data_IF_497801491148
#
_entry.id   IF_497801491148
#
_cell.length_a   1.000
_cell.length_b   1.000
_cell.length_c   1.000
_cell.angle_alpha   90.00
_cell.angle_beta   90.00
_cell.angle_gamma   90.00
#
_symmetry.space_group_name_H-M   'P 1'
#
loop_
_entity.id
_entity.type
_entity.pdbx_description
1 polymer ?
#
# COMPACT_ATOMS: atom_id res chain seq x y z
N UNK A 1 -9.30 41.57 17.51
CA UNK A 1 -8.37 42.48 16.58
C UNK A 1 -6.58 41.99 17.03
N UNK A 2 -6.31 41.09 16.31
CA UNK A 2 -4.95 40.49 16.17
C UNK A 2 -4.25 41.24 15.20
N UNK A 3 -2.63 42.23 15.91
CA UNK A 3 -2.21 42.68 14.61
C UNK A 3 -1.01 41.95 14.41
N UNK A 4 -0.80 42.30 13.13
CA UNK A 4 0.33 41.46 12.10
C UNK A 4 1.96 41.54 12.43
N UNK A 5 2.80 40.51 12.50
CA UNK A 5 4.22 40.79 12.05
C UNK A 5 4.36 39.69 11.48
N UNK A 6 4.77 40.81 10.16
CA UNK A 6 5.42 40.44 9.12
C UNK A 6 7.39 40.04 9.64
N UNK A 7 7.72 38.46 9.69
CA UNK A 7 9.02 38.18 9.16
C UNK A 7 9.19 37.90 7.55
N UNK A 8 9.88 38.35 6.73
CA UNK A 8 10.93 37.97 5.67
C UNK A 8 12.09 37.22 6.16
N UNK A 9 13.03 36.60 5.84
CA UNK A 9 12.86 35.92 4.54
C UNK A 9 13.60 34.46 4.60
N UNK A 10 13.76 33.57 3.46
CA UNK A 10 14.53 32.60 3.15
C UNK A 10 13.88 31.92 1.78
N UNK A 11 14.84 32.71 0.86
CA UNK A 11 14.64 31.35 -0.29
C UNK A 11 14.75 30.65 -0.42
N UNK A 12 13.81 29.28 -0.33
CA UNK A 12 14.38 27.97 -0.99
C UNK A 12 14.45 28.33 -2.80
N UNK A 13 15.46 27.47 -2.90
CA UNK A 13 15.94 27.30 -4.53
C UNK A 13 14.74 26.82 -5.21
N UNK A 14 13.90 27.17 -6.32
CA UNK A 14 13.80 26.78 -7.93
C UNK A 14 14.77 25.52 -7.89
N UNK A 15 14.19 23.96 -7.57
CA UNK A 15 14.80 22.86 -7.94
C UNK A 15 13.94 22.90 -9.10
N UNK A 16 14.45 22.42 -10.63
CA UNK A 16 13.67 22.06 -11.24
C UNK A 16 13.77 20.43 -11.34
N UNK A 17 12.89 20.09 -10.00
CA UNK A 17 12.69 18.80 -9.98
C UNK A 17 12.34 17.95 -11.54
N UNK A 18 13.15 17.56 -12.14
CA UNK A 18 12.69 16.73 -12.97
C UNK A 18 11.89 15.16 -12.64
N UNK A 19 10.21 16.47 -13.31
CA UNK A 19 8.83 15.53 -13.35
C UNK A 19 9.48 14.65 -13.96
N UNK A 20 9.59 13.18 -13.54
CA UNK A 20 9.83 12.22 -14.52
C UNK A 20 8.70 11.83 -14.78
N UNK A 21 7.48 12.15 -15.78
CA UNK A 21 6.35 12.05 -16.18
C UNK A 21 6.55 10.63 -16.36
N UNK A 22 5.36 9.99 -15.90
CA UNK A 22 4.74 8.19 -16.27
C UNK A 22 5.27 7.84 -17.84
N UNK A 23 6.32 8.66 -18.52
CA UNK A 23 7.28 8.23 -19.70
C UNK A 23 8.66 7.44 -19.30
N UNK A 24 8.60 6.48 -18.06
CA UNK A 24 9.58 5.90 -17.65
C UNK A 24 9.79 4.56 -17.54
N UNK A 25 8.22 4.23 -17.54
CA UNK A 25 8.30 2.80 -17.14
C UNK A 25 8.61 1.91 -18.10
N UNK A 26 9.22 0.69 -17.78
CA UNK A 26 10.06 -0.19 -18.95
C UNK A 26 8.82 -0.63 -19.75
N UNK A 27 8.50 -1.79 -20.93
CA UNK A 27 7.53 -2.45 -21.49
C UNK A 27 7.38 -3.68 -20.57
N UNK A 28 8.19 -4.31 -19.63
CA UNK A 28 8.16 -5.07 -18.71
C UNK A 28 7.27 -4.62 -17.62
N UNK A 29 7.47 -3.83 -17.52
CA UNK A 29 6.80 -3.10 -15.82
C UNK A 29 5.35 -2.34 -15.90
N UNK A 30 5.24 -2.10 -17.65
CA UNK A 30 3.87 -1.85 -18.19
C UNK A 30 2.68 -3.04 -18.63
N UNK A 31 3.51 -4.58 -19.06
CA UNK A 31 3.17 -5.75 -19.15
C UNK A 31 2.18 -6.25 -18.00
N UNK A 32 4.02 -6.12 -16.78
CA UNK A 32 3.36 -6.81 -15.59
C UNK A 32 1.86 -5.53 -15.03
N UNK A 33 2.02 -4.81 -14.95
CA UNK A 33 1.07 -3.84 -14.83
C UNK A 33 -0.51 -4.48 -15.11
N UNK A 34 -0.35 -4.49 -16.76
CA UNK A 34 -1.59 -4.97 -17.33
C UNK A 34 -1.71 -6.67 -16.80
N UNK A 35 -0.94 -7.30 -16.54
CA UNK A 35 -1.37 -8.43 -15.90
C UNK A 35 -2.50 -8.34 -14.67
N UNK A 36 -1.67 -7.66 -13.34
CA UNK A 36 -2.18 -7.63 -12.29
C UNK A 36 -4.05 -6.96 -12.70
N UNK A 37 -3.88 -5.90 -13.09
CA UNK A 37 -5.14 -5.24 -13.38
C UNK A 37 -6.29 -5.90 -14.25
N UNK A 38 -5.57 -6.93 -15.15
CA UNK A 38 -6.51 -7.70 -15.80
C UNK A 38 -7.22 -8.83 -15.03
N UNK A 39 -6.30 -9.63 -14.17
CA UNK A 39 -6.89 -10.54 -13.55
C UNK A 39 -7.41 -9.95 -11.96
N UNK A 40 -6.79 -8.97 -11.49
CA UNK A 40 -7.44 -8.12 -10.08
C UNK A 40 -9.15 -8.42 -10.38
N UNK A 41 -9.41 -8.96 -8.96
CA UNK A 41 -11.33 -9.62 -9.15
C UNK A 41 -11.17 -9.91 -7.61
N UNK A 42 -12.94 -8.80 -7.17
CA UNK A 42 -13.03 -9.18 -5.83
C UNK A 42 -13.70 -10.99 -5.98
N UNK A 43 -13.92 -11.88 -5.39
CA UNK A 43 -14.18 -13.28 -5.46
C UNK A 43 -15.75 -13.06 -4.90
N UNK A 44 -15.83 -12.64 -3.63
CA UNK A 44 -17.25 -12.05 -2.72
C UNK A 44 -16.59 -11.05 -1.67
N UNK A 45 -17.64 -11.22 -0.57
CA UNK A 45 -17.84 -10.84 0.68
C UNK A 45 -16.91 -11.29 1.67
N UNK A 46 -16.22 -10.82 2.71
CA UNK A 46 -15.66 -10.77 3.70
C UNK A 46 -15.91 -12.36 4.50
N UNK A 47 -15.08 -13.46 4.62
CA UNK A 47 -15.36 -14.37 5.06
C UNK A 47 -14.18 -14.71 6.24
N UNK A 48 -13.65 -15.51 6.94
CA UNK A 48 -12.89 -15.66 8.20
C UNK A 48 -11.85 -16.47 7.14
N UNK A 49 -10.59 -15.91 7.13
CA UNK A 49 -9.31 -16.46 6.36
C UNK A 49 -9.25 -17.86 6.67
N UNK A 50 -8.55 -18.42 5.73
CA UNK A 50 -7.99 -19.66 6.05
C UNK A 50 -6.28 -20.07 5.99
N UNK A 51 -5.95 -21.06 6.04
CA UNK A 51 -4.72 -21.11 6.27
C UNK A 51 -3.88 -21.00 4.73
N UNK A 52 -4.56 -21.42 3.90
CA UNK A 52 -3.94 -20.44 2.29
C UNK A 52 -3.79 -19.43 1.62
N UNK A 53 -5.03 -18.27 2.64
CA UNK A 53 -4.54 -17.05 2.81
C UNK A 53 -3.97 -16.31 3.73
N UNK A 54 -3.71 -16.99 5.05
CA UNK A 54 -2.43 -16.67 5.65
C UNK A 54 -1.29 -17.37 4.54
N UNK A 55 -0.92 -18.35 4.19
CA UNK A 55 0.21 -18.15 3.39
C UNK A 55 0.47 -17.64 2.18
N UNK A 56 -0.82 -16.78 1.42
CA UNK A 56 -0.55 -16.04 0.86
C UNK A 56 0.31 -14.53 1.57
N UNK A 57 -0.36 -14.18 2.28
CA UNK A 57 0.24 -13.50 3.09
C UNK A 57 1.55 -13.53 3.82
N UNK A 58 1.94 -14.32 4.23
CA UNK A 58 3.30 -14.82 4.69
C UNK A 58 4.04 -14.70 3.69
N UNK A 59 4.21 -14.92 2.45
CA UNK A 59 4.71 -15.06 1.23
C UNK A 59 4.92 -13.55 0.74
N UNK A 60 4.38 -12.80 1.26
CA UNK A 60 4.71 -11.14 1.01
C UNK A 60 3.18 -10.79 -0.15
N UNK A 61 2.41 -11.70 -0.91
CA UNK A 61 1.80 -11.54 -1.65
C UNK A 61 0.82 -10.41 -2.02
N UNK A 62 0.61 -9.73 -0.79
CA UNK A 62 -0.24 -8.84 -1.10
C UNK A 62 0.26 -7.24 -1.79
N UNK A 63 -0.55 -7.17 -2.37
CA UNK A 63 -0.38 -5.60 -3.83
C UNK A 63 -0.72 -4.11 -3.03
N UNK A 64 -0.23 -3.55 -2.99
CA UNK A 64 -0.47 -2.32 -2.06
C UNK A 64 -1.69 -1.21 -3.16
N UNK A 65 -1.50 -1.75 -4.57
CA UNK A 65 -2.33 -1.44 -5.91
C UNK A 65 -3.85 -1.71 -5.34
N UNK A 66 -3.94 -2.99 -5.47
CA UNK A 66 -5.22 -3.08 -4.70
C UNK A 66 -5.58 -3.00 -3.31
N UNK A 67 -5.14 -2.64 -2.47
CA UNK A 67 -5.32 -2.00 -1.50
C UNK A 67 -5.96 -0.90 -1.35
N UNK A 68 -5.15 0.17 -2.31
CA UNK A 68 -5.35 1.73 -2.76
C UNK A 68 -6.70 1.78 -3.67
N UNK A 69 -6.75 1.01 -4.62
CA UNK A 69 -8.06 0.45 -5.48
C UNK A 69 -9.06 0.10 -4.81
N UNK A 70 -9.39 -0.38 -4.23
CA UNK A 70 -10.58 -1.26 -2.89
C UNK A 70 -10.76 0.28 -1.70
N UNK A 71 -9.75 0.67 -1.29
CA UNK A 71 -10.19 2.00 -0.31
C UNK A 71 -10.89 2.99 -0.93
N UNK A 72 -10.25 3.23 -2.10
CA UNK A 72 -10.86 4.38 -3.13
C UNK A 72 -12.37 4.16 -3.70
N UNK A 73 -12.79 2.97 -3.71
CA UNK A 73 -14.33 2.52 -4.70
C UNK A 73 -14.51 2.59 -3.65
N UNK A 74 -14.76 2.19 -1.93
CA UNK A 74 -15.19 1.49 -1.10
C UNK A 74 -15.56 3.33 -0.34
N UNK A 75 -14.61 4.41 -0.63
CA UNK A 75 -14.56 6.11 -0.20
C UNK A 75 -13.99 6.13 1.26
N UNK A 76 -12.73 5.03 1.42
CA UNK A 76 -12.78 4.71 2.66
C UNK A 76 -11.26 6.01 2.44
N UNK A 77 -11.57 7.04 3.54
CA UNK A 77 -9.97 7.79 3.39
C UNK A 77 -10.27 8.31 4.87
N UNK A 78 -8.53 9.21 5.21
CA UNK A 78 -8.70 9.38 6.43
C UNK A 78 -7.93 8.62 7.31
N UNK A 79 -7.84 9.53 8.71
CA UNK A 79 -7.45 8.21 9.61
C UNK A 79 -8.21 7.69 10.38
N UNK A 80 -9.93 7.64 9.80
CA UNK A 80 -10.32 6.68 10.33
C UNK A 80 -10.11 5.28 9.75
N UNK A 81 -9.41 4.96 8.63
CA UNK A 81 -9.25 3.97 8.16
C UNK A 81 -7.87 3.06 8.82
N UNK A 82 -6.97 3.60 9.01
CA UNK A 82 -5.82 3.35 10.46
C UNK A 82 -6.60 2.41 11.75
N UNK A 83 -7.47 3.37 12.10
CA UNK A 83 -8.27 3.10 13.10
C UNK A 83 -9.21 1.67 12.95
N UNK A 84 -9.83 2.21 12.05
CA UNK A 84 -11.36 0.95 11.59
C UNK A 84 -9.38 -0.67 11.58
N UNK A 85 -8.35 -0.78 10.87
CA UNK A 85 -7.36 -1.39 10.24
C UNK A 85 -6.67 -1.63 11.80
N UNK A 86 -6.86 -1.20 13.21
CA UNK A 86 -5.74 -1.01 14.02
C UNK A 86 -4.21 -0.69 14.20
N UNK A 87 -4.02 0.53 13.31
CA UNK A 87 -3.10 0.74 13.06
C UNK A 87 -2.43 2.37 13.28
N UNK A 88 -1.60 2.84 13.65
CA UNK A 88 -1.10 4.22 14.20
C UNK A 88 -1.14 4.43 13.04
N UNK A 89 -1.52 6.41 12.77
CA UNK A 89 -1.79 7.04 11.18
C UNK A 89 -0.19 7.57 11.03
N UNK A 90 0.43 7.77 10.06
CA UNK A 90 0.42 7.07 8.90
C UNK A 90 0.68 5.48 8.19
N UNK A 91 0.09 4.53 8.74
CA UNK A 91 0.88 3.18 8.95
C UNK A 91 -0.39 2.96 7.37
N UNK A 92 -1.33 2.68 7.25
CA UNK A 92 -2.08 3.06 5.94
C UNK A 92 -1.63 3.48 4.77
N UNK A 93 -1.17 4.42 5.29
CA UNK A 93 -0.63 5.41 3.42
C UNK A 93 0.66 4.72 3.55
N UNK A 94 1.49 4.36 4.58
CA UNK A 94 2.46 3.42 4.09
C UNK A 94 2.32 2.18 3.59
N UNK A 95 1.18 1.69 3.70
CA UNK A 95 0.54 0.31 3.23
C UNK A 95 0.26 0.34 1.53
N UNK A 96 0.10 1.13 1.17
CA UNK A 96 -0.55 1.85 -0.33
C UNK A 96 0.95 2.27 -0.83
N UNK A 97 1.88 2.65 -0.05
CA UNK A 97 3.01 3.12 -0.58
C UNK A 97 3.78 1.76 -0.73
N UNK A 98 3.49 0.64 -0.42
CA UNK A 98 4.22 -0.37 -0.20
C UNK A 98 5.66 -0.39 0.92
N UNK A 99 5.97 0.40 1.82
CA UNK A 99 7.20 0.67 2.69
C UNK A 99 6.54 0.05 4.33
N UNK A 100 5.20 -0.01 4.38
CA UNK A 100 5.26 -1.22 5.27
C UNK A 100 4.25 -2.33 5.34
N UNK A 101 4.37 -3.17 5.97
CA UNK A 101 3.72 -4.42 5.47
C UNK A 101 2.36 -4.78 6.71
N UNK A 102 1.31 -5.09 6.51
CA UNK A 102 0.51 -5.59 7.41
C UNK A 102 0.66 -6.61 8.42
N UNK A 103 0.57 -6.33 9.71
CA UNK A 103 0.47 -7.60 10.22
C UNK A 103 -0.65 -8.81 9.80
N UNK A 104 -0.79 -9.75 10.05
CA UNK A 104 -2.12 -10.71 9.86
C UNK A 104 -2.85 -10.26 10.48
N UNK A 105 -3.70 -9.85 11.64
CA UNK A 105 -4.79 -9.20 12.04
C UNK A 105 -5.10 -7.62 11.67
N UNK A 106 -3.94 -7.09 11.22
CA UNK A 106 -4.31 -5.99 10.45
C UNK A 106 -4.81 -6.07 9.28
N UNK A 107 -4.36 -7.24 8.66
CA UNK A 107 -4.61 -7.67 6.99
C UNK A 107 -6.52 -7.99 7.30
N UNK A 108 -6.63 -8.65 8.03
CA UNK A 108 -7.51 -9.60 8.43
C UNK A 108 -9.19 -8.41 8.46
N UNK A 109 -8.21 -7.16 9.09
CA UNK A 109 -9.36 -5.85 9.59
C UNK A 109 -9.30 -4.87 8.80
N UNK A 110 -8.44 -4.86 8.03
CA UNK A 110 -8.50 -4.58 6.22
C UNK A 110 -9.62 -4.68 5.47
N UNK A 111 -9.46 -6.46 5.19
CA UNK A 111 -10.02 -7.34 4.92
C UNK A 111 -11.62 -7.00 4.82
N UNK A 112 -11.97 -7.43 6.18
CA UNK A 112 -12.96 -7.08 7.17
C UNK A 112 -13.71 -5.11 6.85
N UNK A 113 -13.14 -4.59 6.79
CA UNK A 113 -13.20 -3.01 6.43
C UNK A 113 -13.85 -2.72 4.89
N UNK A 114 -13.25 -3.45 3.86
CA UNK A 114 -13.51 -3.47 2.88
C UNK A 114 -14.70 -4.69 2.03
N UNK A 115 -14.86 -5.06 3.04
CA UNK A 115 -16.28 -6.18 2.65
C UNK A 115 -15.62 -7.62 1.69
N UNK A 116 -14.51 -7.49 1.99
CA UNK A 116 -13.49 -8.57 0.71
C UNK A 116 -13.21 -9.79 1.65
N UNK A 117 -12.99 -10.72 0.12
CA UNK A 117 -11.44 -11.56 1.18
C UNK A 117 -10.25 -11.50 1.34
N UNK A 118 -9.80 -11.97 1.78
CA UNK A 118 -8.03 -11.41 1.60
C UNK A 118 -7.09 -11.67 0.74
N UNK A 119 -7.11 -13.01 0.39
CA UNK A 119 -7.27 -13.38 -1.33
C UNK A 119 -7.45 -12.02 -1.93
N UNK A 120 -8.35 -11.33 -1.94
CA UNK A 120 -8.78 -10.33 -3.22
C UNK A 120 -7.43 -9.26 -2.94
N UNK A 121 -6.92 -9.49 -1.31
CA UNK A 121 -5.86 -8.04 -1.50
C UNK A 121 -4.09 -9.04 -2.32
N UNK A 122 -4.49 -9.68 -2.71
CA UNK A 122 -2.76 -11.02 -3.22
C UNK A 122 -3.04 -10.96 -4.61
N UNK A 123 -1.70 -11.19 -5.04
CA UNK A 123 -1.60 -11.73 -6.39
C UNK A 123 -0.65 -13.09 -6.44
N UNK A 124 -0.59 -13.91 -7.09
CA UNK A 124 0.09 -15.25 -7.25
C UNK A 124 1.68 -14.30 -7.73
N UNK A 125 1.70 -13.95 -8.32
CA UNK A 125 2.78 -13.42 -9.27
C UNK A 125 3.82 -11.95 -7.96
N UNK A 126 3.01 -11.23 -7.25
CA UNK A 126 3.30 -10.85 -6.50
C UNK A 126 4.38 -10.94 -6.05
N UNK A 127 5.81 -10.41 -5.60
CA UNK A 127 7.09 -10.55 -5.27
C UNK A 127 7.37 -9.68 -4.60
N UNK A 128 7.69 -9.77 -3.03
CA UNK A 128 8.82 -8.35 -2.74
C UNK A 128 9.70 -7.72 -3.44
N UNK A 129 9.76 -6.50 -3.20
CA UNK A 129 10.61 -6.10 -4.37
C UNK A 129 10.99 -4.82 -4.38
N UNK A 130 12.24 -4.44 -3.78
CA UNK A 130 13.21 -3.11 -3.47
C UNK A 130 12.67 -2.02 -4.93
N UNK A 131 12.15 -0.87 -5.06
CA UNK A 131 12.03 0.11 -5.73
C UNK A 131 12.65 1.16 -5.38
N UNK A 132 14.00 1.45 -5.89
CA UNK A 132 14.72 2.61 -5.60
C UNK A 132 14.16 4.03 -5.18
N UNK A 133 13.07 4.29 -6.60
CA UNK A 133 12.30 5.37 -6.66
C UNK A 133 10.89 5.18 -6.18
N UNK A 134 10.70 4.55 -4.82
CA UNK A 134 9.54 4.02 -4.34
C UNK A 134 8.90 5.55 -3.37
N UNK A 135 7.60 6.16 -3.78
CA UNK A 135 7.25 7.19 -2.85
C UNK A 135 6.75 6.99 -1.80
N UNK A 136 7.37 8.29 -0.89
CA UNK A 136 6.76 8.35 0.46
C UNK A 136 5.89 8.24 1.05
N UNK A 137 4.69 8.67 -0.21
CA UNK A 137 3.40 8.75 0.04
C UNK A 137 2.91 7.84 -1.33
N UNK A 138 1.31 7.03 -1.16
CA UNK A 138 0.65 6.89 -2.26
C UNK A 138 0.70 8.09 -3.55
N UNK A 139 0.70 7.76 -4.84
CA UNK A 139 0.63 8.94 -5.63
C UNK A 139 -0.66 8.02 -6.61
N UNK A 140 -1.59 8.55 -6.88
CA UNK A 140 -2.68 8.14 -8.04
C UNK A 140 -2.52 7.86 -8.95
N UNK A 141 -1.56 7.99 -9.50
CA UNK A 141 -0.61 8.24 -10.88
C UNK A 141 0.34 6.67 -10.63
N UNK A 142 0.70 6.01 -9.89
CA UNK A 142 1.43 4.89 -9.91
C UNK A 142 0.90 4.13 -9.03
N UNK A 143 1.30 2.85 -9.86
CA UNK A 143 0.91 1.27 -9.34
C UNK A 143 1.79 0.97 -8.95
N UNK A 144 1.90 0.67 -7.43
CA UNK A 144 2.72 -0.55 -6.65
C UNK A 144 2.36 -1.57 -6.65
N UNK A 145 3.10 -2.61 -7.30
CA UNK A 145 2.47 -4.05 -7.22
C UNK A 145 3.20 -4.78 -6.27
N UNK A 146 3.84 -4.35 -5.36
CA UNK A 146 4.53 -5.16 -4.37
C UNK A 146 5.65 -4.35 -3.27
N UNK A 147 5.19 -5.02 -1.87
CA UNK A 147 5.60 -4.29 -1.11
C UNK A 147 7.48 -4.80 -0.74
N UNK A 148 8.29 -3.42 -0.08
CA UNK A 148 9.45 -3.71 0.50
C UNK A 148 9.90 -4.84 0.95
N UNK A 149 10.97 -5.72 0.68
CA UNK A 149 10.71 -7.00 1.42
C UNK A 149 11.58 -7.41 2.95
N UNK A 150 12.34 -5.74 3.56
CA UNK A 150 12.48 -5.18 4.56
C UNK A 150 11.09 -5.47 5.66
N UNK A 151 9.77 -4.89 4.89
CA UNK A 151 8.72 -4.99 5.62
C UNK A 151 7.93 -5.86 5.73
N UNK A 152 7.92 -6.73 4.54
CA UNK A 152 7.41 -8.08 4.56
C UNK A 152 8.10 -8.73 5.94
N UNK A 153 9.61 -8.92 5.83
CA UNK A 153 10.33 -9.71 6.76
C UNK A 153 9.79 -9.06 8.28
N UNK A 154 9.53 -8.01 8.18
CA UNK A 154 9.37 -7.43 10.01
C UNK A 154 7.69 -7.26 9.97
N UNK A 155 7.09 -7.92 9.16
CA UNK A 155 6.07 -8.18 9.58
C UNK A 155 6.02 -9.54 10.04
N UNK A 156 6.32 -10.18 9.12
CA UNK A 156 5.80 -12.33 8.84
C UNK A 156 6.59 -12.89 10.13
N UNK A 157 8.34 -12.21 10.69
CA UNK A 157 9.14 -12.59 10.95
C UNK A 157 9.07 -12.39 12.85
N UNK A 158 8.52 -11.01 12.97
CA UNK A 158 8.16 -10.73 14.73
C UNK A 158 7.55 -12.00 15.30
N UNK A 159 7.50 -13.26 15.66
CA UNK A 159 7.22 -14.53 16.31
C UNK A 159 7.97 -14.84 16.21
N UNK A 160 8.92 -14.65 17.73
CA UNK A 160 9.76 -15.43 18.52
C UNK A 160 10.06 -14.28 19.52
N UNK A 161 9.14 -14.13 20.61
CA UNK A 161 9.45 -14.07 22.35
C UNK A 161 8.48 -15.12 22.61
N UNK A 162 9.27 -16.23 23.46
CA UNK A 162 8.59 -17.42 23.72
C UNK A 162 8.55 -16.34 26.01
#
# INVERSE_FOLDING_TARGET
MFKFFRRRSATARDQPGVEQSVESASPADLARLRLFASEFAVSGPFVDPDSDEHDLWQAGKLVPWYISHLLDNGRHSGPTVDIACHAEEPTVDLWEAGQAYPTWDQTIALAQLLDVRVRDLTHPDARPRHHPNRPQRRRRDLAILSFEPSAVHAATECRTIL
#
